data_IF_271279685435
#
_entry.id   IF_271279685435
#
_cell.length_a   1.000
_cell.length_b   1.000
_cell.length_c   1.000
_cell.angle_alpha   90.00
_cell.angle_beta   90.00
_cell.angle_gamma   90.00
#
_symmetry.space_group_name_H-M   'P 1'
#
loop_
_entity.id
_entity.type
_entity.pdbx_description
1 polymer ?
#
# COMPACT_ATOMS: atom_id res chain seq x y z
N UNK A 1 18.65 -4.57 14.03
CA UNK A 1 18.11 -5.61 13.66
C UNK A 1 17.65 -5.99 12.27
N UNK A 2 17.80 -6.05 10.94
CA UNK A 2 17.59 -5.85 9.52
C UNK A 2 16.88 -7.11 9.86
N UNK A 3 15.53 -7.01 10.07
CA UNK A 3 14.09 -8.09 9.92
C UNK A 3 14.01 -8.91 8.34
N UNK A 4 15.03 -9.72 8.23
CA UNK A 4 15.01 -10.63 7.29
C UNK A 4 14.07 -11.38 7.32
N UNK A 5 12.55 -10.55 6.86
CA UNK A 5 11.59 -11.65 6.89
C UNK A 5 11.14 -12.64 5.95
N UNK A 6 12.07 -14.24 6.13
CA UNK A 6 11.47 -15.28 6.02
C UNK A 6 10.43 -15.36 6.25
N UNK A 7 9.20 -14.80 5.82
CA UNK A 7 8.06 -15.44 5.34
C UNK A 7 8.16 -16.59 4.85
N UNK A 8 7.77 -17.76 5.12
CA UNK A 8 7.87 -19.03 4.81
C UNK A 8 6.18 -18.80 4.01
N UNK A 9 6.28 -18.08 3.06
CA UNK A 9 5.37 -17.86 2.37
C UNK A 9 5.29 -18.60 0.80
N UNK A 10 4.47 -20.03 1.34
CA UNK A 10 3.71 -21.02 0.25
C UNK A 10 3.32 -20.24 -0.86
N UNK A 11 4.55 -19.79 -2.01
CA UNK A 11 4.20 -18.16 -2.53
C UNK A 11 2.69 -18.08 -4.01
N UNK A 12 2.33 -19.70 -3.30
CA UNK A 12 1.13 -19.99 -4.81
C UNK A 12 0.10 -19.54 -4.01
N UNK A 13 -0.26 -19.49 -2.66
CA UNK A 13 -1.07 -19.36 -1.62
C UNK A 13 -1.41 -18.13 -1.09
N UNK A 14 -0.49 -17.21 -0.66
CA UNK A 14 -0.65 -16.23 0.17
C UNK A 14 -1.45 -15.05 -0.58
N UNK A 15 -2.89 -15.00 0.05
CA UNK A 15 -3.67 -14.06 -0.14
C UNK A 15 -3.97 -12.98 1.18
N UNK A 16 -3.23 -12.91 1.85
CA UNK A 16 -3.27 -11.88 3.47
C UNK A 16 -1.64 -11.89 3.36
N UNK A 17 -1.23 -10.93 3.95
CA UNK A 17 0.06 -10.44 4.33
C UNK A 17 0.00 -9.60 5.64
N UNK A 18 0.17 -9.73 6.99
CA UNK A 18 0.17 -8.78 7.62
C UNK A 18 1.56 -7.87 8.22
N UNK A 19 1.59 -7.63 8.25
CA UNK A 19 3.38 -6.99 8.67
C UNK A 19 3.34 -5.42 9.83
N UNK A 20 1.81 -5.33 10.26
CA UNK A 20 1.88 -3.91 10.83
C UNK A 20 2.58 -4.27 12.49
N UNK A 21 2.36 -3.23 13.02
CA UNK A 21 3.53 -2.66 14.21
C UNK A 21 5.01 -3.22 14.60
N UNK A 22 5.67 -3.12 12.94
CA UNK A 22 7.15 -3.55 13.17
C UNK A 22 7.63 -1.87 13.08
N UNK A 23 9.00 -2.55 12.57
CA UNK A 23 10.02 -0.83 12.12
C UNK A 23 10.50 -1.24 11.12
N UNK A 24 9.36 -1.32 10.15
CA UNK A 24 9.97 -1.59 8.74
C UNK A 24 10.36 0.24 7.85
N UNK A 25 11.27 0.56 7.63
CA UNK A 25 11.60 1.81 6.91
C UNK A 25 10.91 1.70 5.54
N UNK A 26 11.44 0.85 5.03
CA UNK A 26 11.05 0.23 3.49
C UNK A 26 10.29 -1.34 3.34
N UNK A 27 9.94 -1.55 2.01
CA UNK A 27 9.36 -3.08 1.49
C UNK A 27 10.32 -3.35 0.30
N UNK A 28 10.51 -4.59 0.18
CA UNK A 28 11.45 -5.02 -0.45
C UNK A 28 10.82 -5.37 -2.01
N UNK A 29 11.18 -4.91 -2.80
CA UNK A 29 10.87 -5.43 -4.35
C UNK A 29 10.41 -6.60 -5.02
N UNK A 30 10.89 -7.62 -4.15
CA UNK A 30 10.37 -9.04 -4.59
C UNK A 30 8.96 -9.13 -4.02
N UNK A 31 8.15 -8.07 -3.18
CA UNK A 31 7.25 -8.18 -3.09
C UNK A 31 6.10 -8.48 -3.92
N UNK A 32 6.80 -8.24 -5.29
CA UNK A 32 5.84 -8.80 -6.25
C UNK A 32 5.66 -9.94 -6.69
N UNK A 33 6.61 -10.56 -6.26
CA UNK A 33 6.33 -12.31 -6.38
C UNK A 33 4.84 -12.95 -5.73
N UNK A 34 4.42 -12.02 -4.91
CA UNK A 34 2.86 -12.32 -3.92
C UNK A 34 1.60 -12.26 -4.99
N UNK A 35 1.84 -12.64 -5.81
CA UNK A 35 0.73 -12.65 -7.39
C UNK A 35 -0.40 -12.63 -6.89
N UNK A 36 -0.56 -13.62 -5.39
CA UNK A 36 -2.36 -13.62 -5.63
C UNK A 36 -2.17 -12.81 -4.39
N UNK A 37 -1.85 -11.75 -3.41
CA UNK A 37 -1.63 -11.09 -2.85
C UNK A 37 -3.20 -10.19 -2.46
N UNK A 38 -4.04 -10.58 -1.69
CA UNK A 38 -4.96 -9.58 -1.86
C UNK A 38 -6.01 -8.19 -0.68
N UNK A 39 -4.39 -8.93 0.41
CA UNK A 39 -4.63 -8.00 1.45
C UNK A 39 -3.39 -8.01 2.15
N UNK A 40 -2.42 -6.51 2.39
CA UNK A 40 -1.51 -6.42 2.82
C UNK A 40 -1.63 -5.08 3.64
N UNK A 41 -1.31 -5.66 5.03
CA UNK A 41 -1.36 -4.62 5.61
C UNK A 41 0.28 -4.33 6.42
N UNK A 42 0.58 -3.08 6.32
CA UNK A 42 2.11 -2.71 6.69
C UNK A 42 1.81 -1.63 8.00
N UNK A 43 0.32 -0.97 8.22
CA UNK A 43 0.09 -0.50 9.21
C UNK A 43 1.29 -0.29 10.73
N UNK A 44 1.34 0.99 10.80
CA UNK A 44 2.25 1.11 12.75
C UNK A 44 3.34 0.55 12.25
N UNK A 45 4.06 1.41 10.97
CA UNK A 45 5.51 1.06 10.54
C UNK A 45 6.22 2.65 10.27
N UNK A 46 7.47 2.47 9.47
CA UNK A 46 8.40 3.24 9.78
C UNK A 46 8.54 3.66 8.11
N UNK A 47 7.70 3.89 7.13
CA UNK A 47 7.36 3.38 5.68
C UNK A 47 8.00 4.77 5.18
N UNK A 48 8.56 5.33 4.53
CA UNK A 48 8.48 6.72 4.09
C UNK A 48 8.60 7.10 2.37
N UNK A 49 7.91 5.23 1.77
CA UNK A 49 7.61 5.40 0.13
C UNK A 49 7.37 4.17 0.23
N UNK A 50 6.49 3.91 -0.70
CA UNK A 50 6.24 2.45 -1.49
C UNK A 50 7.31 1.81 -2.56
N UNK A 51 7.51 0.79 -3.13
CA UNK A 51 8.42 0.65 -3.77
C UNK A 51 7.23 0.32 -5.58
N UNK A 52 7.59 0.72 -6.43
CA UNK A 52 6.49 0.75 -6.89
C UNK A 52 6.45 -1.03 -7.35
N UNK A 53 7.22 -2.25 -7.01
CA UNK A 53 6.71 -3.08 -6.83
C UNK A 53 4.99 -3.51 -6.19
N UNK A 54 4.76 -2.76 -5.21
CA UNK A 54 3.66 -2.93 -4.71
C UNK A 54 2.53 -2.73 -5.76
N UNK A 55 2.44 -1.99 -6.61
CA UNK A 55 1.68 -1.52 -7.86
C UNK A 55 1.07 -2.65 -8.59
N UNK A 56 2.38 -3.97 -8.42
CA UNK A 56 1.99 -5.04 -9.13
C UNK A 56 1.29 -5.85 -8.74
N UNK A 57 0.78 -6.02 -7.76
CA UNK A 57 0.16 -6.62 -6.51
C UNK A 57 -1.71 -6.08 -7.32
N UNK A 58 -1.68 -6.36 -8.37
CA UNK A 58 -3.20 -6.01 -9.18
C UNK A 58 -4.21 -6.74 -8.48
N UNK A 59 -3.89 -7.88 -7.42
CA UNK A 59 -5.27 -8.23 -6.56
C UNK A 59 -5.43 -7.76 -5.27
N UNK A 60 -4.59 -6.40 -5.35
CA UNK A 60 -5.01 -5.98 -3.97
C UNK A 60 -6.27 -5.34 -3.94
N UNK A 61 -7.14 -5.90 -2.92
CA UNK A 61 -8.65 -5.39 -2.25
C UNK A 61 -8.30 -4.33 -1.21
N UNK A 62 -6.86 -5.18 -0.14
CA UNK A 62 -7.07 -4.40 0.82
C UNK A 62 -5.69 -3.96 0.96
N UNK A 63 -5.04 -2.67 1.00
CA UNK A 63 -3.89 -1.87 1.22
C UNK A 63 -4.21 -0.52 2.77
N UNK A 64 -3.20 -1.35 3.54
CA UNK A 64 -3.13 -0.94 4.60
C UNK A 64 -1.69 -0.02 5.29
N UNK A 65 -1.76 1.42 5.26
CA UNK A 65 -0.27 1.97 5.04
C UNK A 65 -0.47 3.10 6.22
N UNK A 66 -1.59 2.76 6.99
CA UNK A 66 -2.06 4.15 8.16
C UNK A 66 -1.00 3.91 9.04
N UNK A 67 -0.67 5.01 9.79
CA UNK A 67 0.64 5.60 10.63
C UNK A 67 1.90 5.22 10.14
N UNK A 68 2.36 5.39 9.18
CA UNK A 68 3.95 5.28 8.58
C UNK A 68 4.24 6.85 8.32
N UNK A 69 5.21 7.18 7.49
CA UNK A 69 5.63 8.51 7.15
C UNK A 69 5.60 8.91 6.13
N UNK A 70 4.80 8.11 4.89
CA UNK A 70 4.66 8.00 3.93
C UNK A 70 4.12 10.07 3.41
N UNK A 71 4.90 10.18 2.56
CA UNK A 71 5.10 11.41 2.22
C UNK A 71 4.44 11.37 0.36
N UNK A 72 4.69 10.75 -0.17
CA UNK A 72 4.04 10.46 -1.61
C UNK A 72 4.25 9.41 -2.03
N UNK A 73 3.19 8.85 -3.33
CA UNK A 73 2.94 7.29 -3.67
C UNK A 73 3.46 7.34 -5.07
N UNK A 74 3.60 5.56 -5.19
CA UNK A 74 3.92 5.84 -6.84
C UNK A 74 3.42 6.32 -7.88
N UNK A 75 3.46 6.52 -8.62
CA UNK A 75 2.90 7.02 -10.29
C UNK A 75 2.16 5.90 -10.68
N UNK A 76 2.68 4.71 -10.34
CA UNK A 76 1.70 3.16 -10.98
C UNK A 76 0.72 2.84 -10.02
N UNK A 77 0.31 3.48 -8.90
CA UNK A 77 -0.91 2.77 -7.99
C UNK A 77 -2.19 3.03 -8.56
N UNK A 78 -2.27 3.58 -9.58
CA UNK A 78 -3.46 3.70 -10.51
C UNK A 78 -3.95 2.36 -11.06
N UNK A 79 -2.70 1.44 -11.03
CA UNK A 79 -2.54 -0.03 -11.90
C UNK A 79 -3.59 -0.98 -10.59
N UNK A 80 -3.57 -0.68 -9.25
CA UNK A 80 -4.17 -1.21 -8.34
C UNK A 80 -5.85 -0.76 -8.83
N UNK A 81 -6.54 -1.83 -9.51
CA UNK A 81 -7.86 -1.51 -9.61
C UNK A 81 -9.07 -2.82 -8.70
N UNK A 82 -8.28 -3.04 -8.07
CA UNK A 82 -9.06 -4.05 -7.20
C UNK A 82 -9.13 -3.30 -5.91
N UNK A 83 -8.47 -1.99 -5.64
CA UNK A 83 -8.88 -1.13 -4.72
C UNK A 83 -10.26 -0.42 -5.00
N UNK A 84 -11.07 -0.40 -4.80
CA UNK A 84 -12.20 0.27 -4.64
C UNK A 84 -12.64 1.85 -4.36
N UNK A 85 -11.80 2.18 -3.03
CA UNK A 85 -12.40 3.40 -2.34
C UNK A 85 -10.86 3.86 -1.57
N UNK A 86 -11.13 4.80 -0.98
CA UNK A 86 -10.24 5.94 0.40
C UNK A 86 -11.24 4.84 1.50
N UNK A 87 -10.47 4.02 2.16
CA UNK A 87 -11.29 3.58 3.55
C UNK A 87 -10.81 4.07 4.76
N UNK A 88 -11.26 4.17 5.79
CA UNK A 88 -11.10 4.95 7.15
C UNK A 88 -11.38 3.95 8.42
N UNK A 89 -12.04 2.78 7.69
CA UNK A 89 -12.97 1.95 8.64
C UNK A 89 -11.69 0.42 8.82
N UNK A 90 -11.01 -0.07 9.85
CA UNK A 90 -10.17 -1.32 9.83
C UNK A 90 -10.85 -2.48 8.94
N UNK A 91 -12.12 -2.96 8.76
CA UNK A 91 -12.96 -3.54 8.19
C UNK A 91 -13.18 -3.43 6.44
N UNK A 92 -12.95 -2.40 6.47
CA UNK A 92 -13.19 -2.16 5.03
C UNK A 92 -11.96 -2.58 4.01
N UNK A 93 -12.67 -2.96 3.08
CA UNK A 93 -11.59 -2.79 1.79
C UNK A 93 -11.29 -1.56 1.04
N UNK A 94 -10.10 -1.62 0.42
CA UNK A 94 -9.53 -0.54 -0.25
C UNK A 94 -8.45 0.05 0.80
N UNK A 95 -7.80 1.39 -0.16
CA UNK A 95 -6.73 2.10 0.38
C UNK A 95 -7.25 2.76 1.72
N UNK A 96 -5.73 2.33 2.88
CA UNK A 96 -5.64 3.12 3.84
C UNK A 96 -4.81 3.49 3.94
N UNK A 97 -4.71 5.03 3.93
CA UNK A 97 -2.97 6.23 3.89
C UNK A 97 -3.03 7.33 4.83
N UNK A 98 -4.27 7.16 5.93
CA UNK A 98 -4.85 8.04 6.72
C UNK A 98 -3.50 8.22 7.60
N UNK A 99 -3.65 9.43 8.37
CA UNK A 99 -2.42 9.33 9.47
C UNK A 99 -0.45 8.87 8.86
N UNK A 100 -0.21 9.47 7.44
CA UNK A 100 0.66 9.98 6.92
C UNK A 100 1.22 11.36 6.75
N UNK A 101 1.72 11.76 6.88
CA UNK A 101 2.42 13.64 6.34
C UNK A 101 2.77 13.87 5.05
N UNK A 102 1.93 13.16 4.08
CA UNK A 102 1.67 13.13 2.75
C UNK A 102 1.47 14.86 2.61
N UNK A 103 2.77 14.84 1.20
CA UNK A 103 2.80 16.09 0.72
C UNK A 103 1.48 16.39 -0.24
N UNK A 104 2.23 18.13 -0.43
CA UNK A 104 1.12 18.15 -1.97
C UNK A 104 1.90 17.77 -3.54
N UNK A 105 0.66 17.43 -4.27
CA UNK A 105 -0.57 17.95 -4.55
C UNK A 105 -0.88 16.38 -3.84
N UNK A 106 -0.88 15.22 -3.43
CA UNK A 106 -1.49 13.79 -3.58
C UNK A 106 -2.45 14.53 -1.90
N UNK A 107 -1.99 15.09 -1.28
CA UNK A 107 -2.43 15.19 0.00
C UNK A 107 -4.23 15.69 -0.24
N UNK A 108 -3.80 16.36 -1.12
CA UNK A 108 -5.37 17.66 -1.69
C UNK A 108 -6.00 16.66 -2.18
N UNK A 109 -5.36 16.18 -3.51
CA UNK A 109 -5.82 15.47 -4.57
C UNK A 109 -6.73 13.86 -3.84
N UNK A 110 -6.39 13.41 -2.77
CA UNK A 110 -6.93 12.74 -1.63
C UNK A 110 -8.20 13.24 -1.06
N UNK A 111 -8.81 14.37 -1.18
CA UNK A 111 -9.60 14.68 -0.94
C UNK A 111 -11.17 14.25 -1.56
N UNK A 112 -10.70 14.39 -2.75
CA UNK A 112 -11.52 13.70 -4.37
C UNK A 112 -11.72 12.20 -3.86
N UNK A 113 -11.22 11.60 -3.17
CA UNK A 113 -10.88 10.03 -2.98
C UNK A 113 -10.08 9.45 -3.82
N UNK A 114 -10.31 7.73 -3.44
CA UNK A 114 -9.19 7.32 -4.73
C UNK A 114 -9.28 7.25 -5.66
N UNK A 115 -10.03 7.83 -6.79
CA UNK A 115 -10.72 8.13 -7.87
C UNK A 115 -10.03 9.45 -8.21
N UNK A 116 -9.83 10.28 -7.61
CA UNK A 116 -9.11 11.85 -7.91
C UNK A 116 -7.91 11.46 -7.72
N UNK A 117 -6.93 10.41 -6.96
CA UNK A 117 -5.76 9.87 -6.96
C UNK A 117 -5.46 9.09 -8.08
N UNK A 118 -6.19 8.46 -8.99
CA UNK A 118 -5.87 7.40 -9.72
C UNK A 118 -5.85 8.43 -11.11
N UNK A 119 -6.72 9.25 -11.65
CA UNK A 119 -6.93 10.00 -12.25
C UNK A 119 -5.66 10.93 -12.27
N UNK A 120 -5.12 11.45 -11.54
CA UNK A 120 -4.33 12.27 -11.21
C UNK A 120 -3.06 11.79 -10.94
N UNK A 121 -2.73 10.50 -10.80
CA UNK A 121 -1.35 9.67 -11.34
C UNK A 121 -1.03 9.32 -12.75
N UNK A 122 -2.53 8.94 -13.43
CA UNK A 122 -2.44 8.40 -14.43
C UNK A 122 -1.66 9.95 -15.71
N UNK A 123 -2.08 11.27 -15.20
CA UNK A 123 -2.02 12.20 -16.29
C UNK A 123 -0.39 13.11 -16.40
N UNK A 124 0.20 12.18 -14.86
CA UNK A 124 1.74 12.55 -15.12
C UNK A 124 2.26 11.23 -15.30
#
# INVERSE_FOLDING_TARGET
TVAKLSVMANYHLTVFLDLSCNHLENLAENIQSLVNLKILIVEGNNLHSLPKAVCFLTRLELLNLDFNDIKDVPQEMHQLLQLQKLACHPLDKGLHIIHNPLLKPVKEVLEGGLSALFNYLKAG
#
